data_IF_849662444566
#
_entry.id   IF_849662444566
#
_cell.length_a   1.000
_cell.length_b   1.000
_cell.length_c   1.000
_cell.angle_alpha   90.00
_cell.angle_beta   90.00
_cell.angle_gamma   90.00
#
_symmetry.space_group_name_H-M   'P 1'
#
loop_
_entity.id
_entity.type
_entity.pdbx_description
1 polymer ?
#
# COMPACT_ATOMS: atom_id res chain seq x y z
N UNK A 1 -37.63 -29.51 -15.36
CA UNK A 1 -37.76 -27.94 -15.15
C UNK A 1 -36.51 -27.41 -15.10
N UNK A 2 -35.39 -26.55 -15.54
CA UNK A 2 -33.95 -25.86 -15.44
C UNK A 2 -34.41 -24.84 -14.89
N UNK A 3 -34.32 -24.41 -13.34
CA UNK A 3 -34.29 -23.33 -12.41
C UNK A 3 -32.96 -22.47 -12.84
N UNK A 4 -33.41 -21.48 -13.99
CA UNK A 4 -32.31 -20.20 -13.89
C UNK A 4 -32.23 -19.64 -12.55
N UNK A 5 -31.09 -19.55 -12.06
CA UNK A 5 -30.42 -18.84 -10.75
C UNK A 5 -30.14 -17.39 -11.43
N UNK A 6 -30.82 -16.52 -11.75
CA UNK A 6 -30.09 -15.05 -12.06
C UNK A 6 -29.55 -15.01 -10.62
N UNK A 7 -28.15 -14.69 -10.44
CA UNK A 7 -27.78 -13.93 -9.63
C UNK A 7 -27.49 -12.58 -10.51
N UNK A 8 -27.87 -11.52 -9.55
CA UNK A 8 -27.80 -9.96 -9.78
C UNK A 8 -26.44 -9.94 -10.40
N UNK A 9 -26.29 -10.05 -11.17
CA UNK A 9 -24.81 -8.50 -11.34
C UNK A 9 -24.69 -7.69 -11.13
N UNK A 10 -24.05 -7.45 -10.22
CA UNK A 10 -24.64 -5.43 -9.21
C UNK A 10 -23.61 -5.59 -8.28
N UNK A 11 -22.58 -5.72 -8.64
CA UNK A 11 -21.00 -5.52 -8.00
C UNK A 11 -20.17 -4.94 -8.94
N UNK A 12 -20.07 -4.08 -9.62
CA UNK A 12 -18.81 -3.40 -10.00
C UNK A 12 -17.64 -2.91 -9.09
N UNK A 13 -16.82 -4.19 -8.75
CA UNK A 13 -15.69 -3.30 -7.77
C UNK A 13 -14.94 -1.89 -8.13
N UNK A 14 -15.40 -1.00 -7.35
CA UNK A 14 -15.55 0.29 -7.18
C UNK A 14 -14.53 -0.10 -6.85
N UNK A 15 -13.22 -0.33 -7.68
CA UNK A 15 -11.79 0.51 -7.41
C UNK A 15 -11.90 1.92 -8.12
N UNK A 16 -12.74 2.79 -7.15
CA UNK A 16 -12.63 4.53 -7.78
C UNK A 16 -11.46 4.52 -6.81
N UNK A 17 -10.12 4.41 -6.96
CA UNK A 17 -9.54 5.83 -6.50
C UNK A 17 -10.15 6.79 -7.13
N UNK A 18 -11.12 7.20 -6.63
CA UNK A 18 -11.63 8.70 -7.31
C UNK A 18 -11.29 9.88 -6.27
N UNK A 19 -10.05 10.69 -8.02
CA UNK A 19 -9.81 11.97 -7.54
C UNK A 19 -11.03 12.73 -7.42
N UNK A 20 -11.15 13.84 -6.72
CA UNK A 20 -12.23 15.13 -6.18
C UNK A 20 -11.31 15.59 -5.24
N UNK A 21 -11.45 16.87 -4.67
CA UNK A 21 -11.32 17.77 -5.66
C UNK A 21 -10.61 19.04 -4.91
N UNK A 22 -10.36 19.92 -6.09
CA UNK A 22 -9.63 21.26 -5.23
C UNK A 22 -10.31 22.05 -4.29
N UNK A 23 -10.23 22.63 -2.84
CA UNK A 23 -10.89 23.65 -2.17
C UNK A 23 -9.91 24.70 -1.82
N UNK A 24 -9.96 25.92 -2.64
CA UNK A 24 -9.26 26.81 -2.11
C UNK A 24 -10.06 27.66 -1.10
N UNK A 25 -8.99 27.70 0.05
CA UNK A 25 -9.66 28.56 1.05
C UNK A 25 -9.41 28.39 2.99
N UNK A 26 -8.38 29.36 3.50
CA UNK A 26 -8.36 29.51 5.07
C UNK A 26 -7.73 28.58 5.75
N UNK A 27 -6.43 29.39 6.29
CA UNK A 27 -5.52 29.71 7.06
C UNK A 27 -5.39 28.46 8.31
N UNK A 28 -4.37 28.37 8.76
CA UNK A 28 -3.87 28.48 9.68
C UNK A 28 -2.29 28.36 9.62
N UNK A 29 -1.03 29.60 9.48
CA UNK A 29 0.30 29.20 9.71
C UNK A 29 0.32 29.07 11.75
N UNK A 30 0.64 28.30 11.92
CA UNK A 30 1.73 28.43 13.07
C UNK A 30 3.12 27.25 12.89
N UNK A 31 3.96 28.36 13.28
CA UNK A 31 5.31 27.78 13.24
C UNK A 31 5.52 27.76 14.27
N UNK A 32 5.91 26.15 14.08
CA UNK A 32 6.64 25.43 15.81
C UNK A 32 7.88 25.80 16.11
N UNK A 33 7.52 26.34 17.68
CA UNK A 33 8.72 27.27 18.04
C UNK A 33 10.27 26.28 17.91
N UNK A 34 11.12 26.47 18.07
CA UNK A 34 12.50 26.78 18.16
C UNK A 34 12.90 26.92 19.39
N UNK A 35 12.48 25.26 20.43
CA UNK A 35 13.67 25.54 21.37
C UNK A 35 15.06 26.40 21.56
N UNK A 36 15.58 27.42 21.46
CA UNK A 36 16.75 27.67 21.40
C UNK A 36 17.22 27.87 22.72
N UNK A 37 18.40 26.90 23.34
CA UNK A 37 19.21 27.15 24.66
C UNK A 37 20.62 27.94 24.25
N UNK A 38 20.87 28.77 24.28
CA UNK A 38 22.33 29.55 24.27
C UNK A 38 23.27 28.64 25.39
N UNK A 39 24.27 28.80 25.05
CA UNK A 39 25.14 28.07 26.19
C UNK A 39 26.46 28.42 25.40
N UNK A 40 26.77 29.51 25.92
CA UNK A 40 28.49 30.31 25.44
C UNK A 40 28.96 29.81 26.58
N UNK A 41 30.56 29.21 25.99
CA UNK A 41 31.84 29.09 26.91
C UNK A 41 32.88 29.22 25.98
N UNK A 42 33.86 29.50 26.30
CA UNK A 42 35.62 29.63 25.55
C UNK A 42 36.05 28.80 27.06
N UNK A 43 36.96 27.31 26.47
CA UNK A 43 38.05 27.89 26.85
C UNK A 43 39.12 26.86 26.16
N UNK A 44 40.10 27.53 25.91
CA UNK A 44 41.23 26.20 24.93
C UNK A 44 41.73 25.81 26.14
N UNK A 45 42.10 24.18 25.83
CA UNK A 45 42.74 23.22 26.64
C UNK A 45 43.25 22.50 25.58
N UNK A 46 44.73 22.15 25.28
CA UNK A 46 45.48 21.65 24.73
C UNK A 46 45.61 20.18 25.61
N UNK A 47 45.31 18.91 25.52
CA UNK A 47 45.57 17.70 25.49
C UNK A 47 45.09 16.64 24.53
N UNK A 48 46.57 16.22 24.52
CA UNK A 48 46.21 14.42 23.80
C UNK A 48 45.83 13.79 24.13
N UNK A 49 44.97 13.07 24.05
CA UNK A 49 44.14 11.59 24.38
C UNK A 49 43.58 10.97 22.97
N UNK A 50 44.44 9.97 22.81
CA UNK A 50 44.31 8.97 22.08
C UNK A 50 42.93 8.20 22.74
N UNK A 51 42.00 8.62 21.85
CA UNK A 51 40.53 8.62 21.90
C UNK A 51 40.58 6.91 20.79
N UNK A 52 40.19 6.03 21.45
CA UNK A 52 40.14 4.81 21.02
C UNK A 52 38.78 4.96 19.94
N UNK A 53 39.15 4.83 18.43
CA UNK A 53 38.51 4.86 17.49
C UNK A 53 37.42 3.91 17.38
N UNK A 54 35.85 4.54 17.93
CA UNK A 54 34.37 4.13 18.29
C UNK A 54 34.20 3.77 16.55
N UNK A 55 33.95 2.32 16.47
CA UNK A 55 33.82 1.75 15.31
C UNK A 55 32.33 1.69 15.15
N UNK A 56 31.61 2.34 15.57
CA UNK A 56 30.02 2.77 15.55
C UNK A 56 29.84 3.03 14.18
N UNK A 57 29.24 2.15 13.41
CA UNK A 57 28.84 2.77 11.65
C UNK A 57 28.20 4.09 12.03
N UNK A 58 28.77 4.98 11.33
CA UNK A 58 28.40 6.54 11.37
C UNK A 58 27.14 6.54 10.50
N UNK A 59 26.14 7.01 11.02
CA UNK A 59 24.83 7.17 10.42
C UNK A 59 24.84 7.50 9.37
N UNK A 60 24.47 7.16 7.98
CA UNK A 60 24.63 7.99 7.33
C UNK A 60 24.06 9.69 7.20
N UNK A 61 24.74 10.31 6.42
CA UNK A 61 25.03 11.80 6.68
C UNK A 61 23.86 12.21 5.69
N UNK A 62 22.26 12.85 6.31
CA UNK A 62 21.71 13.07 5.12
C UNK A 62 22.32 14.32 4.14
N UNK A 63 21.53 14.26 2.91
CA UNK A 63 21.99 15.57 2.09
C UNK A 63 20.70 15.46 0.96
N UNK A 64 20.64 16.15 0.46
CA UNK A 64 19.56 16.16 -0.61
C UNK A 64 18.91 14.96 -1.36
N UNK A 65 20.42 14.78 -2.29
CA UNK A 65 20.78 13.69 -3.25
C UNK A 65 20.30 12.39 -2.32
N UNK A 66 20.67 11.85 -1.16
CA UNK A 66 20.45 10.84 -0.31
C UNK A 66 19.13 10.75 0.08
N UNK A 67 18.30 11.75 0.35
CA UNK A 67 17.23 11.67 0.56
C UNK A 67 16.08 11.64 -0.36
N UNK A 68 16.30 12.07 -1.73
CA UNK A 68 16.13 11.89 -2.69
C UNK A 68 16.08 10.11 -3.54
N UNK A 69 17.38 9.50 -3.13
CA UNK A 69 17.44 8.47 -3.42
C UNK A 69 16.35 7.69 -2.49
N UNK A 70 16.48 7.90 -1.39
CA UNK A 70 15.74 7.36 -0.06
C UNK A 70 14.24 7.09 -0.39
N UNK A 71 13.79 8.06 -0.78
CA UNK A 71 12.41 8.91 -0.92
C UNK A 71 12.01 7.57 -2.52
N UNK A 72 13.07 7.85 -3.44
CA UNK A 72 12.80 6.67 -4.57
C UNK A 72 12.63 5.12 -4.15
N UNK A 73 13.33 4.81 -3.04
CA UNK A 73 13.59 3.44 -2.96
C UNK A 73 12.18 3.22 -1.60
N UNK A 74 11.48 4.22 -1.21
CA UNK A 74 10.50 4.00 -0.42
C UNK A 74 9.19 3.94 -1.58
N UNK A 75 9.18 5.08 -2.44
CA UNK A 75 7.59 4.28 -3.96
C UNK A 75 8.44 3.29 -4.29
N UNK A 76 9.72 2.63 -4.68
CA UNK A 76 9.84 1.44 -4.87
C UNK A 76 9.17 0.18 -4.24
N UNK A 77 9.35 0.45 -2.67
CA UNK A 77 8.63 -0.49 -2.05
C UNK A 77 7.10 -0.94 -2.09
N UNK A 78 6.82 0.77 -1.99
CA UNK A 78 5.58 0.46 -2.29
C UNK A 78 4.57 -0.05 -3.49
N UNK A 79 5.53 0.29 -4.47
CA UNK A 79 4.77 -0.55 -5.81
C UNK A 79 4.75 -2.00 -5.73
N UNK A 80 5.96 -2.72 -5.16
CA UNK A 80 6.41 -4.01 -4.54
C UNK A 80 5.59 -4.66 -3.82
N UNK A 81 4.61 -3.62 -2.65
CA UNK A 81 3.76 -3.94 -1.76
C UNK A 81 2.74 -3.86 -2.69
N UNK A 82 1.93 -2.96 -2.96
CA UNK A 82 0.80 -3.00 -4.06
C UNK A 82 0.77 -4.12 -5.15
N UNK A 83 1.64 -4.52 -5.65
CA UNK A 83 1.71 -5.64 -6.91
C UNK A 83 1.42 -6.87 -6.10
N UNK A 84 2.46 -6.98 -4.94
CA UNK A 84 1.86 -8.53 -4.48
C UNK A 84 0.62 -8.05 -3.30
N UNK A 85 0.08 -7.30 -3.11
CA UNK A 85 -0.94 -6.96 -2.23
C UNK A 85 -0.39 -7.02 -0.77
N UNK A 86 0.94 -6.69 -0.33
CA UNK A 86 1.07 -6.87 1.18
C UNK A 86 0.88 -5.70 1.99
N UNK A 87 -0.01 -6.09 2.44
CA UNK A 87 -0.42 -5.02 3.33
C UNK A 87 0.40 -4.60 4.43
N UNK A 88 1.01 -5.62 4.99
CA UNK A 88 2.13 -5.05 6.30
C UNK A 88 3.18 -4.30 5.71
N UNK A 89 3.65 -4.26 4.54
CA UNK A 89 4.66 -3.68 4.09
C UNK A 89 3.66 -2.54 3.30
N UNK A 90 2.59 -2.38 2.98
CA UNK A 90 1.92 -0.59 2.57
C UNK A 90 1.62 -0.13 3.55
N UNK A 91 1.60 -0.98 5.12
CA UNK A 91 1.49 -0.07 6.59
C UNK A 91 2.45 0.28 6.87
N UNK A 92 3.77 -0.59 6.72
CA UNK A 92 5.03 -0.64 6.89
C UNK A 92 5.48 0.42 6.16
N UNK A 93 5.57 1.32 5.33
CA UNK A 93 5.49 2.51 4.41
C UNK A 93 4.71 3.48 4.49
N UNK A 94 3.53 3.33 5.02
CA UNK A 94 2.88 4.47 5.55
C UNK A 94 3.07 5.47 6.98
N UNK A 95 2.71 6.63 6.78
CA UNK A 95 3.23 7.58 8.34
C UNK A 95 2.20 6.82 9.34
N UNK A 96 3.37 7.26 10.29
CA UNK A 96 2.31 6.29 11.47
C UNK A 96 0.52 6.85 11.86
N UNK A 97 0.31 7.98 11.01
CA UNK A 97 -1.13 8.63 11.09
C UNK A 97 -2.09 7.85 10.80
N UNK A 98 -1.50 7.40 9.66
CA UNK A 98 -2.78 6.72 8.80
C UNK A 98 -2.14 4.84 8.65
N UNK A 99 -1.59 4.49 9.60
CA UNK A 99 -1.27 2.93 9.03
C UNK A 99 -2.71 2.05 9.64
N UNK A 100 -3.18 2.30 10.72
CA UNK A 100 -4.68 1.73 10.41
C UNK A 100 -5.53 1.81 9.54
N UNK A 101 -5.81 3.19 8.70
CA UNK A 101 -6.40 3.65 7.66
C UNK A 101 -6.03 2.56 6.72
N UNK A 102 -4.73 2.78 6.31
CA UNK A 102 -4.23 1.84 4.92
C UNK A 102 -4.32 0.68 5.56
N UNK A 103 -4.70 -0.31 6.30
CA UNK A 103 -4.58 -1.76 6.87
C UNK A 103 -6.05 -1.49 6.07
N UNK A 104 -7.32 -0.87 6.94
CA UNK A 104 -8.86 -0.71 6.68
C UNK A 104 -8.53 -1.11 4.93
N UNK A 105 -8.13 0.10 4.57
CA UNK A 105 -8.87 0.27 3.14
C UNK A 105 -8.18 -1.37 2.14
N UNK A 106 -7.07 -1.95 2.39
CA UNK A 106 -6.79 -3.04 1.86
C UNK A 106 -7.67 -4.23 2.23
N UNK A 107 -8.38 -4.23 3.84
CA UNK A 107 -8.73 -5.20 4.34
C UNK A 107 -10.71 -5.08 3.63
N UNK A 108 -10.73 -4.04 3.01
CA UNK A 108 -12.14 -3.63 2.11
C UNK A 108 -12.03 -4.09 1.42
N UNK A 109 -11.34 -4.05 0.66
CA UNK A 109 -11.07 -4.69 -0.98
C UNK A 109 -10.84 -6.11 -0.99
N UNK A 110 -10.69 -6.70 0.08
CA UNK A 110 -11.15 -8.41 0.19
C UNK A 110 -12.59 -8.61 0.59
N UNK A 111 -13.21 -9.02 0.32
CA UNK A 111 -14.95 -9.19 1.11
C UNK A 111 -14.31 -10.67 1.82
N UNK A 112 -14.95 -10.23 3.00
CA UNK A 112 -14.50 -11.69 4.27
C UNK A 112 -15.77 -12.66 3.85
N UNK A 113 -15.69 -14.27 3.84
CA UNK A 113 -15.89 -14.89 3.75
C UNK A 113 -17.39 -15.09 4.15
N UNK A 114 -18.08 -14.30 5.15
CA UNK A 114 -19.01 -14.25 5.67
C UNK A 114 -19.99 -13.56 4.88
N UNK A 115 -19.65 -12.79 4.31
CA UNK A 115 -20.38 -12.07 3.12
C UNK A 115 -21.08 -12.20 1.84
N UNK A 116 -20.23 -13.76 1.64
CA UNK A 116 -20.69 -14.66 0.90
C UNK A 116 -21.16 -15.75 1.00
N UNK A 117 -22.15 -16.14 0.04
CA UNK A 117 -23.72 -16.45 0.55
C UNK A 117 -22.77 -18.50 0.45
N UNK A 118 -22.52 -19.16 1.71
CA UNK A 118 -22.31 -20.38 2.08
C UNK A 118 -22.63 -21.17 0.66
N UNK A 119 -21.28 -21.72 0.23
CA UNK A 119 -21.86 -23.00 -0.96
C UNK A 119 -22.28 -23.56 -0.06
N UNK A 120 -23.35 -24.37 -1.04
CA UNK A 120 -23.71 -25.91 -0.67
C UNK A 120 -22.67 -27.01 -1.17
N UNK A 121 -22.75 -27.61 -0.18
CA UNK A 121 -21.67 -28.18 0.29
C UNK A 121 -20.44 -28.56 -0.55
N UNK A 122 -19.37 -28.22 -0.92
CA UNK A 122 -17.69 -28.10 -1.57
C UNK A 122 -17.50 -28.78 -0.96
N UNK A 123 -18.08 -30.40 -0.52
CA UNK A 123 -16.98 -31.37 -0.01
C UNK A 123 -16.82 -32.30 -0.84
N UNK A 124 -17.31 -32.20 -2.19
CA UNK A 124 -16.87 -33.04 -3.71
C UNK A 124 -15.70 -32.21 -4.29
N UNK A 125 -15.07 -32.92 -4.07
CA UNK A 125 -13.71 -32.33 -5.42
C UNK A 125 -14.24 -31.61 -6.88
N UNK A 126 -15.48 -32.57 -7.07
CA UNK A 126 -15.58 -32.21 -8.49
C UNK A 126 -16.79 -30.57 -8.53
N UNK A 127 -17.43 -29.97 -7.27
CA UNK A 127 -17.85 -29.31 -7.08
C UNK A 127 -16.65 -28.39 -6.65
N UNK A 128 -15.84 -28.14 -6.15
CA UNK A 128 -14.38 -27.31 -6.04
C UNK A 128 -14.06 -26.71 -7.04
N UNK A 129 -13.92 -28.43 -8.24
CA UNK A 129 -13.13 -27.56 -9.43
C UNK A 129 -14.12 -26.62 -10.35
N UNK A 130 -15.48 -27.26 -10.49
CA UNK A 130 -16.52 -25.83 -10.99
C UNK A 130 -16.53 -24.68 -10.82
N UNK A 131 -16.16 -24.72 -9.06
CA UNK A 131 -15.91 -23.08 -8.41
C UNK A 131 -15.05 -22.65 -8.91
N UNK A 132 -13.42 -23.02 -8.88
CA UNK A 132 -12.15 -22.71 -9.39
C UNK A 132 -12.21 -22.27 -10.83
N UNK A 133 -13.07 -23.13 -11.96
CA UNK A 133 -13.78 -22.80 -13.04
C UNK A 133 -14.44 -21.29 -13.57
N UNK A 134 -15.04 -21.68 -12.41
CA UNK A 134 -16.45 -20.35 -12.37
C UNK A 134 -15.77 -18.86 -12.08
N UNK A 135 -14.55 -18.74 -11.67
CA UNK A 135 -13.81 -17.75 -10.76
C UNK A 135 -12.95 -17.56 -11.65
N UNK A 136 -12.20 -18.43 -12.47
CA UNK A 136 -11.64 -18.28 -13.82
C UNK A 136 -12.07 -17.65 -14.93
N UNK A 137 -13.43 -17.85 -14.91
CA UNK A 137 -14.44 -17.65 -16.51
C UNK A 137 -14.82 -16.09 -15.91
N UNK A 138 -14.95 -15.57 -14.35
CA UNK A 138 -14.84 -14.18 -14.17
C UNK A 138 -13.88 -12.99 -14.06
N UNK A 139 -12.70 -14.25 -14.00
CA UNK A 139 -11.28 -13.23 -13.54
C UNK A 139 -10.40 -14.17 -14.27
N UNK A 140 -10.09 -13.50 -16.05
CA UNK A 140 -9.73 -14.62 -16.77
C UNK A 140 -8.04 -13.89 -16.71
N UNK A 141 -7.82 -13.29 -15.63
CA UNK A 141 -6.28 -12.52 -15.39
C UNK A 141 -5.80 -13.86 -14.11
N UNK A 142 -6.66 -14.28 -13.57
CA UNK A 142 -6.34 -15.34 -12.02
C UNK A 142 -5.87 -16.58 -12.49
N UNK A 143 -5.16 -17.18 -12.16
CA UNK A 143 -4.55 -18.40 -12.08
C UNK A 143 -5.15 -19.57 -12.03
N UNK A 144 -4.81 -21.00 -12.20
CA UNK A 144 -5.90 -21.90 -11.90
C UNK A 144 -5.73 -22.09 -11.11
N UNK A 145 -4.32 -22.39 -10.27
CA UNK A 145 -3.76 -22.29 -8.86
C UNK A 145 -4.65 -21.76 -7.59
N UNK A 146 -4.66 -20.83 -8.23
CA UNK A 146 -5.33 -19.71 -6.93
C UNK A 146 -6.44 -19.71 -6.94
N UNK A 147 -7.67 -19.71 -8.06
CA UNK A 147 -8.56 -20.19 -8.87
C UNK A 147 -8.96 -21.35 -7.46
N UNK A 148 -8.00 -22.24 -7.48
CA UNK A 148 -8.29 -23.70 -7.09
C UNK A 148 -8.15 -23.82 -5.63
N UNK A 149 -7.03 -23.13 -4.98
CA UNK A 149 -7.17 -22.55 -3.89
C UNK A 149 -7.88 -21.72 -3.12
N UNK A 150 -8.61 -20.78 -3.37
CA UNK A 150 -9.77 -20.05 -3.24
C UNK A 150 -11.09 -20.94 -2.77
N UNK A 151 -11.31 -21.93 -3.93
CA UNK A 151 -12.59 -22.37 -4.37
C UNK A 151 -12.42 -23.72 -2.94
N UNK A 152 -10.95 -24.29 -2.85
CA UNK A 152 -10.75 -25.22 -1.40
C UNK A 152 -11.14 -24.58 -0.73
N UNK A 153 -10.69 -23.43 -0.26
CA UNK A 153 -10.41 -22.77 1.28
C UNK A 153 -12.29 -22.32 1.54
N UNK A 154 -13.12 -22.03 0.66
CA UNK A 154 -14.23 -21.39 0.69
C UNK A 154 -14.66 -22.87 1.18
N UNK A 155 -14.57 -24.04 0.44
CA UNK A 155 -15.33 -24.75 0.70
C UNK A 155 -14.78 -25.57 2.33
N UNK A 156 -14.05 -25.56 2.31
CA UNK A 156 -13.13 -25.82 4.05
C UNK A 156 -14.07 -24.65 4.95
N UNK A 157 -14.13 -23.42 4.46
CA UNK A 157 -14.90 -22.83 5.45
C UNK A 157 -13.81 -22.11 6.43
N UNK A 158 -12.29 -22.20 5.43
CA UNK A 158 -11.27 -21.82 6.05
C UNK A 158 -10.58 -20.37 5.91
N UNK A 159 -11.00 -19.11 6.66
CA UNK A 159 -11.60 -17.71 6.77
C UNK A 159 -9.52 -17.03 6.11
N UNK A 160 -8.53 -18.08 6.91
CA UNK A 160 -7.64 -17.38 6.52
C UNK A 160 -6.66 -17.75 5.56
N UNK A 161 -7.28 -19.14 4.94
CA UNK A 161 -6.54 -19.46 3.65
C UNK A 161 -7.43 -18.82 2.36
N UNK A 162 -8.38 -18.48 3.19
CA UNK A 162 -9.43 -17.54 1.78
C UNK A 162 -9.26 -16.26 1.64
N UNK A 163 -8.77 -15.36 2.77
CA UNK A 163 -8.09 -14.13 2.73
C UNK A 163 -6.77 -13.96 1.93
N UNK A 164 -5.94 -15.49 2.34
CA UNK A 164 -4.70 -15.46 1.39
C UNK A 164 -4.72 -15.35 0.20
N UNK A 165 -5.82 -16.11 -0.20
CA UNK A 165 -6.12 -16.36 -1.76
C UNK A 165 -6.89 -15.55 -2.42
N UNK A 166 -7.33 -14.58 -1.70
CA UNK A 166 -8.22 -13.25 -2.15
C UNK A 166 -7.03 -12.39 -2.67
N UNK A 167 -6.29 -11.76 -1.39
CA UNK A 167 -5.08 -10.98 -1.69
C UNK A 167 -4.10 -12.03 -3.18
N UNK A 168 -3.61 -13.08 -2.91
CA UNK A 168 -3.25 -13.76 -4.22
C UNK A 168 -4.18 -13.29 -5.45
N UNK A 169 -5.28 -13.29 -5.74
CA UNK A 169 -6.04 -13.24 -6.76
C UNK A 169 -5.73 -11.61 -7.09
N UNK A 170 -6.05 -10.47 -6.08
CA UNK A 170 -5.97 -9.33 -6.30
C UNK A 170 -4.63 -8.83 -6.83
N UNK A 171 -3.56 -10.00 -6.18
CA UNK A 171 -2.06 -9.19 -7.02
C UNK A 171 -2.10 -10.03 -8.40
N UNK A 172 -2.73 -10.92 -9.16
CA UNK A 172 -2.89 -11.48 -10.44
C UNK A 172 -3.38 -10.78 -11.09
N UNK A 173 -4.77 -9.99 -10.54
CA UNK A 173 -5.92 -9.60 -11.54
C UNK A 173 -5.18 -8.16 -11.58
N UNK A 174 -4.65 -8.00 -10.67
CA UNK A 174 -4.28 -6.15 -10.86
C UNK A 174 -2.91 -6.12 -11.22
N UNK A 175 -2.28 -5.69 -12.18
CA UNK A 175 -1.33 -5.23 -12.73
C UNK A 175 -0.83 -3.49 -12.79
N UNK A 176 0.82 -3.34 -12.12
CA UNK A 176 0.98 -1.95 -12.69
C UNK A 176 1.82 -1.94 -13.38
N UNK A 177 1.13 -1.01 -14.48
CA UNK A 177 2.23 -1.15 -15.88
C UNK A 177 2.82 0.32 -15.74
N UNK A 178 3.04 1.06 -15.02
CA UNK A 178 3.71 2.71 -15.35
C UNK A 178 3.43 3.20 -13.62
N UNK A 179 4.80 3.38 -13.32
CA UNK A 179 5.49 3.80 -11.82
C UNK A 179 6.42 4.80 -12.53
N UNK A 180 5.89 6.39 -11.96
CA UNK A 180 6.56 7.24 -12.00
C UNK A 180 6.64 7.70 -11.11
N UNK A 181 7.83 8.38 -10.44
CA UNK A 181 8.35 9.21 -9.07
C UNK A 181 9.22 10.80 -9.78
N UNK A 182 8.55 11.50 -9.29
CA UNK A 182 8.88 13.03 -10.12
C UNK A 182 8.70 13.99 -9.25
N UNK A 183 9.81 15.52 -9.60
CA UNK A 183 9.28 16.32 -8.96
C UNK A 183 9.57 16.76 -7.02
N UNK A 184 10.67 15.29 -7.02
CA UNK A 184 10.77 14.92 -5.28
C UNK A 184 11.69 16.51 -4.74
N UNK A 185 11.20 17.05 -3.64
CA UNK A 185 11.14 18.52 -2.98
C UNK A 185 11.42 18.07 -1.66
N UNK A 186 13.05 17.93 -0.96
CA UNK A 186 12.90 17.84 0.20
C UNK A 186 13.31 19.15 1.11
N UNK A 187 12.70 19.11 1.96
CA UNK A 187 12.69 20.08 3.05
C UNK A 187 12.88 19.36 4.39
N UNK A 188 14.38 19.86 4.52
CA UNK A 188 14.66 19.20 6.26
C UNK A 188 14.30 17.80 6.28
N UNK A 189 13.12 17.61 7.73
CA UNK A 189 12.27 16.47 7.72
C UNK A 189 11.11 16.28 6.99
N UNK A 190 11.00 16.51 6.12
CA UNK A 190 9.61 16.75 5.09
C UNK A 190 9.82 17.23 3.78
N UNK A 191 8.98 16.11 2.77
CA UNK A 191 8.91 16.29 1.39
C UNK A 191 8.03 16.28 0.58
N UNK A 192 7.64 16.79 -0.44
CA UNK A 192 6.53 16.30 -1.50
C UNK A 192 7.27 15.35 -2.46
N UNK A 193 6.44 14.88 -3.57
CA UNK A 193 6.74 14.56 -4.68
C UNK A 193 5.44 13.62 -5.76
N UNK A 194 6.15 14.16 -6.73
CA UNK A 194 4.29 13.81 -7.94
C UNK A 194 4.77 11.95 -8.14
N UNK A 195 3.07 11.26 -7.85
CA UNK A 195 3.58 10.55 -8.03
C UNK A 195 2.65 9.66 -8.87
N UNK A 196 2.78 9.69 -10.29
CA UNK A 196 2.11 8.57 -11.36
C UNK A 196 1.72 7.32 -11.59
N UNK A 197 1.05 6.43 -11.62
CA UNK A 197 0.59 5.13 -11.12
C UNK A 197 -0.37 5.00 -12.35
N UNK A 198 -0.39 3.75 -13.16
CA UNK A 198 -1.20 3.10 -14.09
C UNK A 198 -1.18 2.06 -13.76
N UNK A 199 -2.36 1.87 -13.28
CA UNK A 199 -2.97 -0.08 -12.72
C UNK A 199 -3.93 -0.44 -14.31
N UNK A 200 -4.02 -1.72 -14.17
CA UNK A 200 -4.87 -2.33 -15.14
C UNK A 200 -5.54 -3.44 -13.82
N UNK A 201 -6.61 -3.32 -14.07
CA UNK A 201 -7.44 -4.06 -13.19
C UNK A 201 -8.33 -5.12 -13.95
N UNK A 202 -7.86 -5.98 -14.06
CA UNK A 202 -8.16 -7.74 -15.19
C UNK A 202 -8.69 -7.39 -16.17
N UNK A 203 -9.81 -7.59 -16.72
CA UNK A 203 -10.38 -7.25 -18.20
C UNK A 203 -10.41 -5.47 -18.59
N UNK A 204 -10.55 -4.43 -17.58
CA UNK A 204 -11.00 -3.51 -17.33
C UNK A 204 -9.76 -2.66 -18.27
N UNK A 205 -9.70 -1.70 -18.52
CA UNK A 205 -9.00 -0.52 -19.41
C UNK A 205 -8.34 0.19 -18.09
N UNK A 206 -6.75 0.21 -18.29
CA UNK A 206 -5.67 0.71 -17.05
C UNK A 206 -6.61 2.04 -17.10
N UNK A 207 -6.43 2.53 -15.86
CA UNK A 207 -6.13 3.59 -15.14
C UNK A 207 -5.12 4.17 -14.67
N UNK A 208 -4.89 5.57 -14.93
CA UNK A 208 -3.69 6.54 -14.47
C UNK A 208 -4.18 7.65 -13.48
N UNK A 209 -3.61 7.52 -12.64
CA UNK A 209 -3.74 8.22 -11.21
C UNK A 209 -2.19 9.38 -11.49
N UNK A 210 -2.76 10.49 -11.14
CA UNK A 210 -1.33 11.56 -10.52
C UNK A 210 -1.48 11.98 -9.01
N UNK A 211 -1.12 11.48 -8.27
CA UNK A 211 -1.07 12.08 -6.52
C UNK A 211 0.30 12.80 -6.03
N UNK A 212 0.12 13.96 -5.57
CA UNK A 212 0.86 14.35 -4.85
C UNK A 212 0.78 14.35 -3.57
N UNK A 213 2.17 13.28 -3.17
CA UNK A 213 2.64 12.89 -1.77
C UNK A 213 3.35 13.46 -0.99
N UNK A 214 2.63 14.25 0.34
CA UNK A 214 3.38 14.55 1.42
C UNK A 214 4.30 13.25 2.25
N UNK A 215 5.26 13.70 2.21
CA UNK A 215 6.39 12.69 3.22
C UNK A 215 7.01 13.20 4.62
N UNK A 216 6.96 12.33 5.39
CA UNK A 216 7.63 12.72 6.63
C UNK A 216 8.81 11.82 7.07
N UNK A 217 9.92 11.84 7.51
CA UNK A 217 10.68 11.01 8.23
C UNK A 217 10.27 10.74 9.65
N UNK A 218 10.03 9.59 9.78
CA UNK A 218 9.57 8.65 11.05
C UNK A 218 10.99 7.98 11.61
N UNK A 219 11.45 8.07 12.37
CA UNK A 219 12.40 7.27 13.12
C UNK A 219 13.56 7.12 12.22
N UNK A 220 13.98 8.14 11.46
CA UNK A 220 14.59 7.64 10.60
C UNK A 220 14.56 7.48 9.05
N UNK A 221 13.58 7.16 8.81
CA UNK A 221 13.11 6.47 7.50
C UNK A 221 11.90 7.10 6.63
N UNK A 222 12.40 7.98 5.34
CA UNK A 222 11.15 8.49 4.67
C UNK A 222 9.28 7.43 4.98
N UNK A 223 8.16 8.31 5.10
CA UNK A 223 7.36 7.40 5.12
C UNK A 223 6.40 8.37 4.05
N UNK A 224 5.69 7.53 3.92
CA UNK A 224 4.34 8.16 2.63
C UNK A 224 2.93 8.77 3.62
N UNK A 225 3.07 10.17 3.80
CA UNK A 225 1.73 11.06 4.51
C UNK A 225 0.95 10.70 3.34
N UNK A 226 0.46 10.48 2.24
CA UNK A 226 -0.89 10.22 1.26
C UNK A 226 -2.40 9.69 2.10
N UNK A 227 -3.40 10.81 2.08
CA UNK A 227 -4.42 9.55 3.01
C UNK A 227 -4.58 9.00 2.06
N UNK A 228 -4.57 7.65 2.95
CA UNK A 228 -5.54 6.89 2.09
C UNK A 228 -7.14 6.39 1.55
N UNK A 229 -7.77 6.47 0.82
CA UNK A 229 -9.18 6.94 0.25
C UNK A 229 -10.16 6.61 1.55
N UNK A 230 -10.51 7.36 2.00
CA UNK A 230 -11.87 7.15 2.91
C UNK A 230 -12.83 6.67 2.59
N UNK A 231 -13.38 5.76 2.95
CA UNK A 231 -14.17 4.52 2.11
C UNK A 231 -15.78 5.21 2.71
#
# INVERSE_FOLDING_TARGET
MMARIRIKSGMAPVLALAAAAVLVGCQDEQPMRRISTDGSSTSAGTSSSSVPQSTTPAKPVRTPATDEAAIRALFERERQANENYDIDALVDVSCAQYKEATRAAMMKAVQPMSSLKKPEPLNDPAAVKQLASRLQEMHPKMSSQTAQELATAWGRQDEAAFDAGQRKMLAEITVVQDWKVENIKVMGDTATADVTMTTAFDQYPPQTQNNHVPLLIENGEWKDCFPPPQG
#
